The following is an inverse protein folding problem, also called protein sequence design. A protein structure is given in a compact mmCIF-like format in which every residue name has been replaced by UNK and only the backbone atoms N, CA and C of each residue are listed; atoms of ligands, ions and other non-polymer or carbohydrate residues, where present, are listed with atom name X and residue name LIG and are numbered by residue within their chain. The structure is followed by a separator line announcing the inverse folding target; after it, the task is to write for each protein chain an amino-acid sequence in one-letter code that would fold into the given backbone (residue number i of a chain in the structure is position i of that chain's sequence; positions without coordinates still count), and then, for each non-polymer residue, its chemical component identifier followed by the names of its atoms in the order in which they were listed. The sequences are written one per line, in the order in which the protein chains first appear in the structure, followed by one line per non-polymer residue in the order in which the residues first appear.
data_IF_208419070793
#
_entry.id   IF_208419070793
#
_cell.length_a   1.000
_cell.length_b   1.000
_cell.length_c   1.000
_cell.angle_alpha   90.00
_cell.angle_beta   90.00
_cell.angle_gamma   90.00
#
_symmetry.space_group_name_H-M   'P 1'
#
loop_
_entity.id
_entity.type
_entity.pdbx_description
1 polymer ?
#
# COMPACT_ATOMS: atom_id res chain seq x y z
N UNK A 1 -6.91 -23.20 -9.22
CA UNK A 1 -7.96 -22.22 -9.30
C UNK A 1 -7.71 -21.38 -10.39
N UNK A 2 -8.79 -21.00 -11.03
CA UNK A 2 -8.82 -19.63 -11.76
C UNK A 2 -9.10 -18.60 -11.28
N UNK A 3 -7.71 -17.79 -11.06
CA UNK A 3 -7.84 -16.70 -10.23
C UNK A 3 -7.95 -15.12 -11.46
N UNK A 4 -9.25 -14.78 -10.86
CA UNK A 4 -9.53 -13.75 -11.59
C UNK A 4 -9.84 -12.43 -11.42
N UNK A 5 -8.77 -12.14 -10.25
CA UNK A 5 -8.46 -11.28 -9.19
C UNK A 5 -7.54 -11.17 -8.37
N UNK A 6 -6.11 -10.19 -8.34
CA UNK A 6 -5.07 -10.07 -7.33
C UNK A 6 -5.57 -9.15 -6.70
N UNK A 7 -5.63 -9.17 -5.14
CA UNK A 7 -5.81 -7.76 -4.30
C UNK A 7 -4.05 -7.91 -3.84
N UNK A 8 -3.29 -6.57 -3.66
CA UNK A 8 -2.04 -6.03 -3.33
C UNK A 8 -2.35 -5.02 -2.15
N UNK A 9 -1.85 -5.38 -1.25
CA UNK A 9 -1.24 -4.42 -0.31
C UNK A 9 -0.29 -4.96 0.43
N UNK A 10 0.38 -3.30 1.16
CA UNK A 10 2.06 -3.73 1.52
C UNK A 10 1.43 -1.84 2.23
N UNK A 11 3.01 -2.00 2.97
CA UNK A 11 3.30 -0.98 3.72
C UNK A 11 3.47 0.05 2.67
N UNK A 12 3.60 1.58 3.18
CA UNK A 12 4.06 2.25 1.79
C UNK A 12 5.63 2.17 1.72
N UNK A 13 5.50 2.00 0.59
CA UNK A 13 7.48 2.20 0.05
C UNK A 13 7.76 0.87 -0.72
N UNK A 14 6.54 -0.67 0.26
CA UNK A 14 6.63 -1.82 -0.25
C UNK A 14 6.60 -2.33 -1.67
N UNK A 15 7.00 -1.46 -2.48
CA UNK A 15 6.95 -1.63 -3.75
C UNK A 15 5.30 -2.47 -4.14
N UNK A 16 4.50 -2.24 -3.91
CA UNK A 16 2.97 -2.79 -4.15
C UNK A 16 2.59 -2.27 -4.90
N UNK A 17 2.70 -1.13 -6.05
CA UNK A 17 2.22 -0.15 -6.88
C UNK A 17 3.32 -0.70 -7.71
N UNK A 18 4.26 -1.42 -7.89
CA UNK A 18 5.65 -1.62 -8.76
C UNK A 18 4.88 -3.22 -9.20
N UNK A 19 4.63 -3.99 -8.48
CA UNK A 19 4.39 -5.48 -8.75
C UNK A 19 2.87 -5.61 -8.92
N UNK A 20 1.78 -4.64 -8.51
CA UNK A 20 0.57 -4.26 -9.15
C UNK A 20 1.18 -4.58 -11.10
N UNK A 21 1.61 -3.22 -10.93
CA UNK A 21 1.80 -3.19 -12.59
C UNK A 21 2.45 -3.75 -13.37
N UNK A 22 3.74 -4.79 -12.89
CA UNK A 22 3.49 -5.82 -13.79
C UNK A 22 3.12 -7.01 -13.82
N UNK A 23 2.07 -7.15 -12.78
CA UNK A 23 1.07 -8.20 -13.18
C UNK A 23 -0.16 -8.10 -13.88
N UNK A 24 -0.24 -6.44 -14.05
CA UNK A 24 -1.15 -6.20 -15.01
C UNK A 24 -0.19 -6.70 -16.55
N UNK A 25 0.44 -6.48 -16.60
CA UNK A 25 1.11 -6.52 -18.10
C UNK A 25 1.42 -7.76 -17.92
N UNK A 26 1.88 -8.93 -17.49
CA UNK A 26 1.92 -10.05 -17.66
C UNK A 26 0.88 -11.43 -17.49
N UNK A 27 -0.14 -10.84 -16.97
CA UNK A 27 -1.30 -11.27 -16.93
C UNK A 27 -2.51 -10.83 -18.31
N UNK A 28 -2.27 -9.91 -18.39
CA UNK A 28 -2.96 -8.97 -19.05
C UNK A 28 -4.25 -8.72 -18.61
N UNK A 29 -4.06 -8.69 -16.95
CA UNK A 29 -5.30 -7.56 -16.15
C UNK A 29 -5.62 -6.46 -16.61
N UNK A 30 -7.19 -6.14 -15.91
CA UNK A 30 -7.42 -4.51 -15.10
C UNK A 30 -6.74 -4.46 -14.20
N UNK A 31 -5.92 -3.27 -14.11
CA UNK A 31 -5.72 -2.29 -13.47
C UNK A 31 -6.46 -1.20 -12.51
N UNK A 32 -7.16 -1.78 -11.30
CA UNK A 32 -7.60 -0.89 -10.19
C UNK A 32 -6.81 -0.02 -9.35
N UNK A 33 -6.63 0.93 -9.47
CA UNK A 33 -6.08 1.83 -8.14
C UNK A 33 -7.29 2.36 -7.77
N UNK A 34 -7.46 1.99 -6.70
CA UNK A 34 -8.75 2.56 -5.39
C UNK A 34 -8.48 4.05 -4.97
N UNK A 35 -7.13 4.24 -4.29
CA UNK A 35 -6.75 5.50 -3.91
C UNK A 35 -6.84 6.35 -5.03
N UNK A 36 -6.18 6.12 -6.13
CA UNK A 36 -6.59 7.67 -7.08
C UNK A 36 -7.99 7.67 -7.51
N UNK A 37 -8.74 6.47 -7.90
CA UNK A 37 -10.35 6.58 -7.60
C UNK A 37 -10.75 7.51 -6.83
N UNK A 38 -10.73 7.45 -5.77
CA UNK A 38 -11.66 8.32 -4.44
C UNK A 38 -10.59 9.28 -4.43
N UNK A 39 -9.46 10.12 -4.83
CA UNK A 39 -9.21 11.11 -4.89
C UNK A 39 -9.57 11.78 -6.13
N UNK A 40 -9.67 10.94 -7.04
CA UNK A 40 -10.44 12.00 -8.10
C UNK A 40 -12.16 12.56 -7.64
N UNK A 41 -12.99 11.23 -7.01
CA UNK A 41 -13.98 11.52 -6.69
C UNK A 41 -13.92 12.69 -5.79
N UNK A 42 -12.82 12.33 -4.87
CA UNK A 42 -13.05 13.91 -3.96
C UNK A 42 -12.90 15.26 -4.60
N UNK A 43 -12.53 15.62 -5.26
CA UNK A 43 -11.92 16.46 -6.09
C UNK A 43 -13.34 16.80 -7.30
N UNK A 44 -13.90 16.22 -7.63
CA UNK A 44 -15.08 16.30 -8.77
C UNK A 44 -16.61 16.58 -7.72
N UNK A 45 -16.20 16.13 -6.61
CA UNK A 45 -17.32 16.53 -5.31
C UNK A 45 -17.48 17.73 -4.19
N UNK A 46 -15.69 18.48 -5.15
CA UNK A 46 -15.40 19.69 -3.71
C UNK A 46 -14.97 19.07 -1.99
N UNK A 47 -14.87 17.86 -2.12
CA UNK A 47 -15.05 17.20 -0.88
C UNK A 47 -13.41 17.04 -0.38
N UNK A 48 -12.95 17.18 0.63
CA UNK A 48 -11.77 17.21 1.28
C UNK A 48 -11.84 15.40 1.60
N UNK A 49 -10.91 14.83 0.97
CA UNK A 49 -10.42 13.59 1.65
C UNK A 49 -10.34 13.61 3.02
N UNK A 50 -10.78 13.43 3.90
CA UNK A 50 -9.99 13.23 5.03
C UNK A 50 -8.71 11.68 5.55
N UNK A 51 -8.02 12.17 4.23
CA UNK A 51 -6.69 11.99 4.41
C UNK A 51 -5.63 13.01 4.78
N UNK A 52 -5.88 14.02 5.56
CA UNK A 52 -5.42 15.38 5.41
C UNK A 52 -3.64 15.23 6.36
N UNK A 53 -3.00 13.67 6.42
CA UNK A 53 -1.85 13.79 7.08
C UNK A 53 -0.67 14.21 6.68
N UNK A 54 -0.59 13.07 5.57
CA UNK A 54 0.82 13.50 4.47
C UNK A 54 0.81 14.71 4.23
N UNK A 55 -0.37 15.50 3.40
CA UNK A 55 -0.27 16.69 3.14
C UNK A 55 0.10 18.11 4.00
N UNK A 56 -0.30 17.81 5.40
CA UNK A 56 0.41 18.55 6.66
C UNK A 56 1.77 18.34 7.11
N UNK A 57 2.53 17.03 7.01
CA UNK A 57 3.78 16.37 6.98
C UNK A 57 4.90 17.46 5.76
N UNK A 58 3.87 17.04 4.96
CA UNK A 58 4.84 18.02 3.88
C UNK A 58 5.25 19.14 3.47
N UNK A 59 4.06 20.51 4.14
CA UNK A 59 4.30 21.59 4.56
C UNK A 59 5.14 21.98 5.80
N UNK A 60 5.17 21.17 6.80
CA UNK A 60 6.40 21.11 7.83
C UNK A 60 7.65 20.86 7.46
N UNK A 61 7.86 20.15 6.34
CA UNK A 61 9.49 20.10 6.33
C UNK A 61 9.46 20.70 5.69
N UNK A 62 8.79 21.19 4.51
CA UNK A 62 9.29 22.56 3.78
C UNK A 62 9.49 23.76 4.30
N UNK A 63 9.49 23.77 5.22
CA UNK A 63 9.82 24.94 6.52
C UNK A 63 10.81 25.07 7.18
N UNK A 64 11.12 23.70 7.43
CA UNK A 64 12.51 23.36 8.86
C UNK A 64 13.17 22.37 8.24
N UNK A 65 13.24 21.71 7.56
CA UNK A 65 14.36 21.00 7.02
C UNK A 65 14.16 19.62 7.80
N UNK A 66 14.45 18.37 7.43
CA UNK A 66 14.28 16.80 7.61
C UNK A 66 15.55 15.65 7.84
N UNK A 67 15.68 15.01 8.51
CA UNK A 67 16.74 13.72 8.26
C UNK A 67 15.96 12.70 7.88
N UNK A 68 17.19 11.59 7.66
CA UNK A 68 16.91 9.74 7.50
C UNK A 68 15.69 9.72 8.80
N UNK A 69 16.57 9.48 9.74
CA UNK A 69 15.87 9.40 11.00
C UNK A 69 14.36 10.06 11.39
N UNK A 70 14.07 11.16 11.28
CA UNK A 70 13.07 11.67 10.86
C UNK A 70 12.02 10.98 9.93
N UNK A 71 12.21 10.45 9.14
CA UNK A 71 11.36 9.97 8.39
C UNK A 71 11.08 8.78 8.63
N UNK A 72 11.96 7.50 9.14
CA UNK A 72 11.98 7.13 9.78
C UNK A 72 11.01 6.83 11.08
N UNK A 73 11.01 7.65 11.87
CA UNK A 73 10.27 7.91 12.79
C UNK A 73 8.95 8.39 12.77
N UNK A 74 8.40 9.35 11.66
CA UNK A 74 7.06 9.63 11.00
C UNK A 74 6.43 8.66 9.93
N UNK A 75 7.56 7.47 9.92
CA UNK A 75 6.46 6.18 9.09
C UNK A 75 6.08 5.34 10.51
N UNK A 76 7.16 5.07 11.47
CA UNK A 76 6.79 3.99 12.21
C UNK A 76 5.15 4.94 13.16
N UNK A 77 5.22 5.96 13.71
CA UNK A 77 4.28 6.54 14.23
C UNK A 77 3.03 6.21 13.21
N UNK A 78 3.30 6.22 11.65
CA UNK A 78 2.06 6.31 10.90
C UNK A 78 1.68 5.16 11.23
N UNK A 79 2.53 4.01 10.88
CA UNK A 79 2.39 2.79 10.85
C UNK A 79 1.44 2.41 11.76
N UNK A 80 1.86 2.75 13.43
CA UNK A 80 1.11 2.21 14.99
C UNK A 80 0.15 2.89 14.82
N UNK A 81 -0.53 4.48 14.38
CA UNK A 81 -1.80 5.20 14.26
C UNK A 81 -2.57 4.22 13.62
N UNK A 82 -2.38 3.80 12.10
CA UNK A 82 -3.04 2.95 11.57
C UNK A 82 -3.25 1.75 11.98
N UNK A 83 -2.52 1.18 12.46
CA UNK A 83 -2.84 -0.30 13.24
C UNK A 83 -3.73 0.03 14.00
N UNK A 84 -3.71 0.70 15.38
CA UNK A 84 -4.48 1.44 16.10
C UNK A 84 -5.86 1.92 15.83
N UNK A 85 -6.12 2.41 14.83
CA UNK A 85 -7.37 2.66 13.59
C UNK A 85 -8.19 2.08 13.40
N UNK A 86 -7.50 1.16 12.82
CA UNK A 86 -7.74 -0.25 11.74
C UNK A 86 -8.77 -1.21 13.20
N UNK A 87 -7.44 -1.27 14.14
CA UNK A 87 -8.26 -2.70 15.32
C UNK A 87 -9.91 -1.52 16.11
N UNK A 88 -9.41 -0.81 16.38
CA UNK A 88 -10.45 -0.18 17.39
C UNK A 88 -11.90 0.44 16.41
N UNK A 89 -11.47 0.81 15.30
CA UNK A 89 -12.77 1.68 14.69
C UNK A 89 -13.40 0.35 13.72
N UNK A 90 -12.69 -0.95 13.34
CA UNK A 90 -13.21 -1.66 11.95
C UNK A 90 -13.05 -3.18 12.63
N UNK A 91 -11.91 -3.13 14.25
CA UNK A 91 -12.00 -4.47 14.41
C UNK A 91 -10.76 -5.49 13.38
N UNK A 92 -10.20 -4.77 12.52
CA UNK A 92 -9.15 -5.24 11.68
C UNK A 92 -7.95 -5.14 12.33
N UNK A 93 -6.82 -6.19 12.61
CA UNK A 93 -5.55 -6.41 13.09
C UNK A 93 -5.04 -6.40 11.52
N UNK A 94 -3.97 -5.59 11.27
CA UNK A 94 -3.24 -4.91 10.54
C UNK A 94 -1.81 -6.05 10.24
N UNK A 95 -1.50 -6.64 11.69
CA UNK A 95 -0.85 -7.47 11.65
C UNK A 95 -1.07 -9.08 11.18
N UNK A 96 -2.52 -9.40 11.24
CA UNK A 96 -3.15 -10.97 10.90
C UNK A 96 -2.90 -10.61 9.27
N UNK A 97 -1.64 -11.70 9.08
CA UNK A 97 -1.13 -11.58 7.73
C UNK A 97 -2.23 -12.94 7.29
N UNK A 98 -2.66 -13.47 8.45
CA UNK A 98 -3.86 -15.30 7.38
C UNK A 98 -4.90 -14.66 6.39
N UNK A 99 -5.00 -13.89 6.60
CA UNK A 99 -5.95 -12.97 5.31
C UNK A 99 -5.63 -12.63 3.88
N UNK A 100 -3.93 -13.32 3.83
CA UNK A 100 -3.39 -13.47 2.28
C UNK A 100 -2.93 -14.91 2.11
N UNK A 101 -3.13 -15.34 0.95
CA UNK A 101 -3.31 -15.90 0.27
C UNK A 101 -1.13 -15.94 0.16
N UNK A 102 -1.02 -14.96 0.16
CA UNK A 102 1.11 -15.02 -0.02
C UNK A 102 0.98 -14.03 0.63
N UNK A 103 2.35 -13.79 1.32
CA UNK A 103 2.88 -12.70 2.26
C UNK A 103 4.39 -13.22 1.45
N UNK A 104 5.25 -11.73 1.25
CA UNK A 104 6.18 -11.78 0.61
C UNK A 104 7.43 -10.25 1.09
N UNK A 105 8.31 -10.93 1.85
CA UNK A 105 9.29 -9.48 2.14
C UNK A 105 10.42 -9.20 0.82
N UNK A 106 9.99 -7.45 0.55
CA UNK A 106 10.51 -7.41 -0.35
C UNK A 106 11.79 -6.84 -0.33
N UNK A 107 12.30 -6.82 1.03
CA UNK A 107 13.80 -5.71 1.26
C UNK A 107 14.99 -6.17 0.48
N UNK A 108 15.49 -7.45 -0.03
CA UNK A 108 16.53 -7.52 -0.39
C UNK A 108 16.24 -8.41 -1.65
N UNK A 109 14.69 -7.94 -2.44
CA UNK A 109 14.90 -8.54 -3.80
C UNK A 109 14.03 -7.95 -4.65
N UNK A 110 14.80 -8.38 -5.92
CA UNK A 110 14.18 -7.57 -7.31
C UNK A 110 12.37 -7.85 -7.37
N UNK A 111 11.68 -6.70 -7.64
CA UNK A 111 10.34 -6.68 -8.43
C UNK A 111 10.34 -8.15 -9.21
N UNK A 112 11.11 -8.66 -9.92
CA UNK A 112 10.96 -9.93 -10.74
C UNK A 112 10.85 -10.84 -9.93
N UNK A 113 11.58 -10.99 -8.73
CA UNK A 113 11.58 -12.10 -7.88
C UNK A 113 10.18 -12.59 -7.15
N UNK A 114 10.01 -11.11 -6.52
CA UNK A 114 8.85 -10.81 -6.11
C UNK A 114 7.16 -11.80 -7.03
N UNK A 115 7.17 -11.01 -8.41
CA UNK A 115 6.64 -11.29 -9.07
C UNK A 115 6.61 -13.32 -9.62
N UNK A 116 7.59 -13.45 -9.31
CA UNK A 116 7.56 -15.16 -9.49
C UNK A 116 7.00 -15.96 -8.22
N UNK A 117 7.66 -15.47 -7.16
CA UNK A 117 6.83 -16.22 -6.16
C UNK A 117 5.26 -15.69 -6.43
N UNK A 118 4.75 -14.79 -6.42
CA UNK A 118 3.03 -14.88 -6.47
C UNK A 118 2.62 -15.57 -7.60
N UNK A 119 3.34 -15.10 -8.81
CA UNK A 119 3.03 -16.31 -9.53
C UNK A 119 2.65 -18.22 -9.46
N UNK A 120 4.13 -18.22 -8.94
CA UNK A 120 3.77 -19.86 -8.49
C UNK A 120 2.79 -20.19 -7.60
N UNK A 121 2.33 -19.43 -6.36
CA UNK A 121 1.31 -19.44 -5.58
C UNK A 121 -0.32 -19.67 -6.49
N UNK A 122 -0.52 -18.54 -7.31
CA UNK A 122 -1.55 -18.59 -8.87
C UNK A 122 -1.57 -20.41 -9.46
N UNK A 123 -0.33 -20.86 -9.73
CA UNK A 123 -0.71 -21.68 -10.17
C UNK A 123 -1.11 -23.10 -9.19
N UNK A 124 -1.55 -22.89 -8.60
CA UNK A 124 -1.73 -23.87 -7.38
C UNK A 124 -2.97 -24.01 -7.23
#
# INVERSE_FOLDING_TARGET
MQINRITISGLPGSGTTTIANLLKKKLNLQYIYAGKIFRKMAEENEMELLGEKEERVRRIIEREGGSLEKKRKEMEEREESEAKRYKNFYGIDLGDLSIYDVVVDTTNISPDVVMKKILEKIKD
#
